data_IF_976384586219
#
_entry.id   IF_976384586219
#
_cell.length_a   1.000
_cell.length_b   1.000
_cell.length_c   1.000
_cell.angle_alpha   90.00
_cell.angle_beta   90.00
_cell.angle_gamma   90.00
#
_symmetry.space_group_name_H-M   'P 1'
#
loop_
_entity.id
_entity.type
_entity.pdbx_description
1 polymer ?
#
# COMPACT_ATOMS: atom_id res chain seq x y z
N UNK A 1 9.69 3.48 16.37
CA UNK A 1 8.92 4.75 16.28
C UNK A 1 8.12 4.79 16.90
N UNK A 2 7.74 5.84 17.62
CA UNK A 2 6.50 6.32 18.92
C UNK A 2 5.32 5.76 17.86
N UNK A 3 4.40 5.49 18.69
CA UNK A 3 3.28 5.10 18.64
C UNK A 3 2.26 6.47 19.08
N UNK A 4 1.29 6.55 18.10
CA UNK A 4 0.14 8.18 18.45
C UNK A 4 -0.78 7.55 18.81
N UNK A 5 -1.28 8.48 19.90
CA UNK A 5 -3.23 8.48 20.21
C UNK A 5 -3.51 9.35 19.01
N UNK A 6 -4.55 8.90 18.44
CA UNK A 6 -5.20 9.48 17.53
C UNK A 6 -6.56 9.53 17.44
N UNK A 7 -7.49 11.08 17.59
CA UNK A 7 -8.98 11.08 17.46
C UNK A 7 -8.94 12.23 16.33
N UNK A 8 -10.79 11.28 15.77
CA UNK A 8 -10.98 11.89 14.51
C UNK A 8 -12.57 11.85 14.67
N UNK A 9 -13.20 12.97 14.14
CA UNK A 9 -14.51 12.47 13.63
C UNK A 9 -14.94 11.61 12.50
N UNK A 10 -15.93 10.63 12.44
CA UNK A 10 -16.55 9.84 11.83
C UNK A 10 -18.00 9.72 12.22
N UNK A 11 -18.72 10.22 10.77
CA UNK A 11 -20.17 10.57 10.90
C UNK A 11 -20.79 11.06 11.63
N UNK A 12 -21.27 11.07 12.42
CA UNK A 12 -21.73 11.72 13.59
C UNK A 12 -20.82 11.70 15.52
N UNK A 13 -20.17 11.32 15.23
CA UNK A 13 -19.21 10.78 16.37
C UNK A 13 -17.25 10.53 16.58
N UNK A 14 -16.79 11.05 17.71
CA UNK A 14 -15.74 10.88 18.11
C UNK A 14 -15.01 9.80 18.11
N UNK A 15 -13.95 8.75 17.05
CA UNK A 15 -13.13 7.93 17.12
C UNK A 15 -11.70 8.34 17.58
N UNK A 16 -11.22 6.97 18.72
CA UNK A 16 -10.32 7.04 18.62
C UNK A 16 -9.44 5.79 18.25
N UNK A 17 -8.02 5.90 18.41
CA UNK A 17 -7.16 4.88 18.22
C UNK A 17 -5.80 4.83 18.21
N UNK A 18 -4.88 3.59 18.52
CA UNK A 18 -3.28 4.24 19.06
C UNK A 18 -3.12 3.54 17.46
N UNK A 19 -2.16 3.58 17.20
CA UNK A 19 -1.30 3.48 16.36
C UNK A 19 -0.08 4.26 15.86
N UNK A 20 0.86 3.71 14.32
CA UNK A 20 1.78 4.17 14.08
C UNK A 20 1.60 4.74 12.22
N UNK A 21 2.74 5.00 11.89
CA UNK A 21 2.62 5.58 10.60
C UNK A 21 3.56 4.26 9.95
N UNK A 22 3.16 4.34 8.46
CA UNK A 22 3.42 2.85 8.06
C UNK A 22 5.15 2.89 7.77
N UNK A 23 5.61 1.73 7.80
CA UNK A 23 6.74 1.64 7.24
C UNK A 23 7.06 0.40 6.53
N UNK A 24 7.24 0.54 4.84
CA UNK A 24 7.17 -0.35 4.22
C UNK A 24 8.48 -0.47 3.68
N UNK A 25 9.62 -1.96 3.31
CA UNK A 25 10.53 -1.96 2.86
C UNK A 25 11.60 -1.03 3.01
N UNK A 26 11.61 -0.05 4.04
CA UNK A 26 12.60 0.92 4.39
C UNK A 26 11.89 2.09 4.13
N UNK A 27 10.56 2.36 3.07
CA UNK A 27 10.33 3.92 2.71
C UNK A 27 9.37 3.96 4.21
N UNK A 28 9.42 4.96 4.70
CA UNK A 28 8.49 6.24 6.03
C UNK A 28 7.62 6.81 4.83
N UNK A 29 6.31 6.53 5.18
CA UNK A 29 5.21 7.52 4.99
C UNK A 29 4.59 8.14 6.05
N UNK A 30 4.84 9.28 6.09
CA UNK A 30 4.17 10.12 7.22
C UNK A 30 2.92 10.48 7.08
N UNK A 31 2.33 10.13 5.85
CA UNK A 31 1.10 10.56 5.72
C UNK A 31 0.15 9.12 5.92
N UNK A 32 0.37 8.26 6.22
CA UNK A 32 -0.29 7.03 6.47
C UNK A 32 -0.35 6.06 7.67
N UNK A 33 -1.09 6.43 8.42
CA UNK A 33 -1.04 5.64 9.67
C UNK A 33 -1.94 4.22 9.61
N UNK A 34 -1.52 3.40 10.41
CA UNK A 34 -2.15 2.22 10.81
C UNK A 34 -3.13 2.29 12.08
N UNK A 35 -3.94 2.36 12.56
CA UNK A 35 -4.83 2.42 13.43
C UNK A 35 -5.37 1.14 14.38
N UNK A 36 -4.97 0.78 15.20
CA UNK A 36 -5.94 0.00 16.13
C UNK A 36 -6.98 1.13 16.89
N UNK A 37 -8.45 0.90 15.93
CA UNK A 37 -9.29 1.85 17.18
C UNK A 37 -10.15 1.05 18.47
N UNK A 38 -10.40 2.39 19.16
CA UNK A 38 -10.79 1.40 20.71
C UNK A 38 -12.23 1.04 20.50
N UNK A 39 -12.65 0.17 21.23
CA UNK A 39 -14.09 -0.63 20.77
C UNK A 39 -14.99 0.01 21.32
N UNK A 40 -15.01 0.96 22.36
CA UNK A 40 -15.65 2.09 22.85
C UNK A 40 -16.55 3.06 21.80
N UNK A 41 -15.35 3.93 21.03
CA UNK A 41 -16.11 4.30 19.74
C UNK A 41 -15.51 4.14 18.39
N UNK A 42 -15.53 3.09 18.18
CA UNK A 42 -15.55 2.49 16.61
C UNK A 42 -16.79 2.29 16.12
N UNK A 43 -18.00 2.41 17.05
CA UNK A 43 -18.54 1.28 16.50
C UNK A 43 -18.90 0.66 15.71
N UNK A 44 -18.99 1.18 13.89
CA UNK A 44 -19.05 0.19 12.75
C UNK A 44 -17.80 0.25 12.01
N UNK A 45 -16.89 0.76 12.41
CA UNK A 45 -15.44 0.50 11.92
C UNK A 45 -14.95 -0.43 12.84
N UNK A 46 -14.32 -1.19 11.82
CA UNK A 46 -13.62 -2.58 12.10
C UNK A 46 -12.08 -1.86 12.84
N UNK A 47 -11.52 -3.10 13.64
CA UNK A 47 -10.78 -2.59 14.73
C UNK A 47 -9.56 -2.19 14.37
N UNK A 48 -8.44 -2.86 13.02
CA UNK A 48 -8.00 -2.07 12.55
C UNK A 48 -8.35 -1.19 11.17
N UNK A 49 -7.61 0.20 11.09
CA UNK A 49 -7.94 0.94 9.64
C UNK A 49 -6.44 1.50 9.59
N UNK A 50 -6.38 1.87 8.37
CA UNK A 50 -5.11 3.07 7.70
C UNK A 50 -6.45 4.06 6.95
N UNK A 51 -5.12 5.16 8.14
CA UNK A 51 -5.94 6.51 7.53
C UNK A 51 -4.98 7.43 7.23
N UNK A 52 -5.25 7.77 5.04
CA UNK A 52 -4.31 8.19 4.56
C UNK A 52 -4.44 9.67 4.84
N UNK A 53 -3.66 10.44 5.45
CA UNK A 53 -3.75 12.02 5.14
C UNK A 53 -3.23 12.47 3.97
N UNK A 54 -4.16 13.82 3.70
CA UNK A 54 -3.48 14.44 2.44
C UNK A 54 -1.91 14.81 2.79
N UNK A 55 -1.08 14.64 1.59
CA UNK A 55 0.33 14.91 1.36
C UNK A 55 0.38 16.49 1.20
N UNK A 56 0.17 17.46 2.59
CA UNK A 56 0.72 18.73 2.19
C UNK A 56 2.11 18.87 1.76
N UNK A 57 2.90 18.23 1.75
CA UNK A 57 4.48 18.16 1.39
C UNK A 57 4.63 17.98 -0.49
N UNK A 58 3.24 17.28 -1.11
CA UNK A 58 3.39 17.03 -2.32
C UNK A 58 2.60 17.94 -2.96
N UNK A 59 1.75 18.78 -2.18
CA UNK A 59 0.32 19.81 -2.84
C UNK A 59 1.42 20.50 -2.91
N UNK A 60 2.96 21.34 -2.04
CA UNK A 60 3.21 22.11 -2.11
C UNK A 60 4.20 21.92 -3.41
N UNK A 61 4.92 21.20 -3.52
CA UNK A 61 5.84 20.75 -4.53
C UNK A 61 4.85 21.13 -5.92
N UNK A 62 3.98 20.76 -5.84
CA UNK A 62 3.04 21.00 -7.41
C UNK A 62 2.52 22.10 -7.69
N UNK A 63 2.60 23.27 -7.37
CA UNK A 63 2.01 24.40 -7.43
C UNK A 63 0.52 24.63 -7.53
N UNK A 64 0.03 25.81 -7.51
CA UNK A 64 -1.32 26.26 -7.00
C UNK A 64 -2.46 25.55 -8.45
N UNK A 65 -1.81 25.56 -9.49
CA UNK A 65 -2.49 24.69 -10.79
C UNK A 65 -2.90 23.18 -10.44
N UNK A 66 -1.96 22.63 -9.97
CA UNK A 66 -1.91 21.11 -10.11
C UNK A 66 -3.22 20.66 -9.51
N UNK A 67 -3.46 19.68 -9.95
CA UNK A 67 -4.88 18.89 -9.60
C UNK A 67 -4.62 18.33 -8.28
N UNK A 68 -5.51 18.11 -7.14
CA UNK A 68 -5.78 17.71 -5.65
C UNK A 68 -5.70 16.44 -6.05
N UNK A 69 -4.33 15.77 -5.14
CA UNK A 69 -4.36 14.26 -5.35
C UNK A 69 -5.50 13.89 -4.50
N UNK A 70 -5.42 14.45 -3.63
CA UNK A 70 -6.90 13.80 -2.44
C UNK A 70 -8.20 13.53 -2.89
N UNK A 71 -8.23 14.75 -3.85
CA UNK A 71 -9.96 14.51 -4.34
C UNK A 71 -9.74 14.18 -5.95
N UNK A 72 -8.57 13.09 -6.23
CA UNK A 72 -8.46 13.00 -7.48
C UNK A 72 -8.52 10.84 -7.08
N UNK A 73 -8.11 10.95 -5.76
CA UNK A 73 -8.29 9.48 -4.83
C UNK A 73 -9.23 9.13 -4.28
N UNK A 74 -9.73 10.02 -3.78
CA UNK A 74 -11.30 10.34 -3.08
C UNK A 74 -12.19 9.93 -4.06
N UNK A 75 -12.09 10.74 -5.51
CA UNK A 75 -13.42 10.16 -6.91
C UNK A 75 -13.13 8.73 -7.38
N UNK A 76 -11.86 8.33 -7.41
CA UNK A 76 -11.34 7.09 -7.65
C UNK A 76 -11.81 6.02 -6.64
N UNK A 77 -11.82 5.95 -5.54
CA UNK A 77 -12.16 5.01 -5.03
C UNK A 77 -13.94 5.61 -4.57
N UNK A 78 -14.65 6.33 -4.95
CA UNK A 78 -15.74 6.42 -5.44
C UNK A 78 -16.25 6.16 -6.78
N UNK A 79 -15.44 6.30 -7.93
CA UNK A 79 -15.50 4.92 -8.83
C UNK A 79 -15.62 3.57 -9.18
N UNK A 80 -14.90 3.28 -8.44
CA UNK A 80 -14.22 2.06 -7.65
C UNK A 80 -14.69 1.44 -6.83
N UNK A 81 -16.31 1.99 -6.80
CA UNK A 81 -17.09 1.17 -5.25
C UNK A 81 -17.20 -0.55 -5.39
N UNK A 82 -17.56 -0.67 -6.44
CA UNK A 82 -17.70 -2.29 -7.00
C UNK A 82 -16.73 -3.43 -6.61
N UNK A 83 -15.38 -2.44 -6.53
CA UNK A 83 -14.03 -3.39 -6.70
C UNK A 83 -13.43 -3.30 -5.62
N UNK A 84 -14.01 -2.58 -4.14
CA UNK A 84 -13.75 -2.20 -3.20
C UNK A 84 -13.79 -3.99 -2.03
N UNK A 85 -12.69 -3.79 -1.20
CA UNK A 85 -12.46 -4.92 -0.70
C UNK A 85 -12.19 -6.24 -1.52
N UNK A 86 -12.02 -6.38 -2.75
CA UNK A 86 -11.55 -7.59 -3.43
C UNK A 86 -10.32 -7.14 -3.97
N UNK A 87 -10.42 -5.86 -4.95
CA UNK A 87 -9.27 -5.54 -5.81
C UNK A 87 -8.53 -4.37 -5.25
N UNK A 88 -8.74 -3.25 -4.20
CA UNK A 88 -8.94 -2.37 -3.96
C UNK A 88 -9.19 -2.30 -2.33
N UNK A 89 -8.44 -1.37 -1.31
CA UNK A 89 -9.30 -0.99 -0.10
C UNK A 89 -10.81 -0.97 -0.23
N UNK A 90 -11.32 -1.15 1.16
CA UNK A 90 -12.78 -0.26 1.57
C UNK A 90 -12.04 1.14 1.72
N UNK A 91 -12.85 2.14 1.24
CA UNK A 91 -13.35 3.62 1.74
C UNK A 91 -14.56 3.63 2.74
N UNK A 92 -14.08 3.68 3.66
CA UNK A 92 -15.16 3.50 5.08
C UNK A 92 -15.77 5.31 4.78
N UNK A 93 -14.95 6.43 4.03
CA UNK A 93 -15.28 7.80 4.36
C UNK A 93 -13.88 8.60 4.45
N UNK A 94 -14.18 9.77 5.01
CA UNK A 94 -13.32 10.84 4.68
C UNK A 94 -13.61 11.70 6.14
N UNK A 95 -12.58 12.10 6.73
CA UNK A 95 -12.39 12.81 7.80
C UNK A 95 -11.24 13.63 8.06
N UNK A 96 -10.90 14.22 9.27
CA UNK A 96 -9.52 15.15 9.83
C UNK A 96 -8.72 15.09 10.63
N UNK A 97 -7.69 14.70 10.23
CA UNK A 97 -6.36 14.19 11.40
C UNK A 97 -6.23 15.59 11.72
N UNK A 98 -5.66 16.07 12.59
CA UNK A 98 -4.40 17.55 12.95
C UNK A 98 -4.81 18.53 12.20
N UNK A 99 -5.94 18.21 11.47
CA UNK A 99 -6.43 19.13 10.55
C UNK A 99 -6.62 19.44 9.05
N UNK A 100 -5.62 18.45 8.99
CA UNK A 100 -5.66 17.77 7.47
C UNK A 100 -6.30 16.88 7.15
N UNK A 101 -6.85 16.59 5.73
CA UNK A 101 -8.08 15.29 5.55
C UNK A 101 -7.64 14.42 5.57
N UNK A 102 -8.17 13.65 5.64
CA UNK A 102 -8.40 11.83 5.32
C UNK A 102 -8.93 10.96 4.80
N UNK A 103 -8.62 9.98 4.05
CA UNK A 103 -9.15 9.19 3.83
C UNK A 103 -9.02 7.97 4.83
N UNK A 104 -10.29 7.22 5.41
CA UNK A 104 -10.48 6.27 6.39
C UNK A 104 -10.57 5.15 5.50
N UNK A 105 -10.10 4.17 5.45
CA UNK A 105 -9.61 2.92 4.63
C UNK A 105 -9.60 1.88 4.77
N UNK A 106 -9.54 0.42 4.73
CA UNK A 106 -9.34 -1.19 5.53
C UNK A 106 -8.12 -1.24 5.41
N UNK A 107 -7.89 -1.68 6.46
CA UNK A 107 -6.34 -2.57 6.92
C UNK A 107 -6.53 -3.61 5.93
N UNK A 108 -6.05 -3.85 5.01
CA UNK A 108 -5.99 -5.02 3.84
C UNK A 108 -4.62 -5.96 4.51
N UNK A 109 -4.04 -5.99 5.03
CA UNK A 109 -2.72 -6.43 5.44
C UNK A 109 -1.59 -6.82 4.67
N UNK A 110 -1.33 -8.04 4.55
CA UNK A 110 -0.02 -8.41 3.76
C UNK A 110 1.33 -7.63 3.30
N UNK A 111 1.82 -8.20 2.16
CA UNK A 111 3.13 -7.69 2.03
C UNK A 111 3.04 -6.80 0.76
N UNK A 112 3.70 -5.31 0.30
CA UNK A 112 4.20 -5.02 -0.95
C UNK A 112 4.78 -5.78 -2.16
N UNK A 113 4.54 -6.13 -3.32
CA UNK A 113 5.48 -6.61 -3.89
C UNK A 113 7.01 -6.66 -3.98
N UNK A 114 7.49 -5.47 -3.37
CA UNK A 114 8.83 -5.78 -3.06
C UNK A 114 9.45 -6.00 -1.93
N UNK A 115 8.50 -6.45 -0.83
CA UNK A 115 9.07 -6.94 0.19
C UNK A 115 9.57 -8.49 0.37
N UNK A 116 10.69 -8.76 1.20
CA UNK A 116 11.17 -9.61 1.09
C UNK A 116 10.49 -11.09 1.43
N UNK A 117 9.20 -10.67 2.04
CA UNK A 117 8.48 -12.18 2.62
C UNK A 117 7.32 -12.17 1.36
N UNK A 118 7.74 -11.53 0.35
CA UNK A 118 6.81 -12.12 -0.88
C UNK A 118 6.99 -13.30 -1.00
N UNK A 119 5.81 -14.14 -1.34
CA UNK A 119 6.12 -15.55 -1.91
C UNK A 119 6.62 -15.80 -3.45
N UNK A 120 7.68 -16.51 -3.59
CA UNK A 120 8.09 -17.01 -5.15
C UNK A 120 6.60 -17.48 -5.95
N UNK A 121 6.16 -16.80 -7.15
CA UNK A 121 4.97 -17.03 -7.63
C UNK A 121 6.01 -17.26 -9.16
N UNK A 122 5.10 -18.36 -9.49
CA UNK A 122 5.61 -18.31 -11.28
C UNK A 122 5.27 -17.51 -12.16
N UNK A 123 5.78 -17.34 -13.22
CA UNK A 123 5.96 -15.78 -13.93
C UNK A 123 4.04 -15.87 -14.78
N UNK A 124 3.86 -17.31 -14.94
CA UNK A 124 2.12 -17.34 -15.52
C UNK A 124 1.34 -17.37 -14.93
N UNK A 125 1.65 -17.81 -13.95
CA UNK A 125 0.20 -17.62 -12.52
C UNK A 125 0.47 -15.99 -12.06
N UNK A 126 1.70 -15.11 -11.47
CA UNK A 126 1.73 -14.04 -11.34
C UNK A 126 1.48 -13.08 -12.35
N UNK A 127 1.62 -12.89 -13.82
CA UNK A 127 0.78 -12.43 -14.63
C UNK A 127 -0.94 -12.61 -14.86
N UNK A 128 -1.38 -13.64 -14.48
CA UNK A 128 -2.70 -14.13 -14.77
C UNK A 128 -3.27 -13.24 -13.38
N UNK A 129 -2.44 -13.36 -12.01
CA UNK A 129 -3.39 -12.59 -10.74
C UNK A 129 -3.18 -11.56 -10.91
N UNK A 130 -2.07 -11.37 -11.36
CA UNK A 130 -2.08 -9.36 -11.43
C UNK A 130 -2.95 -8.94 -12.64
N UNK A 131 -3.49 -9.44 -14.27
CA UNK A 131 -4.30 -9.05 -14.61
C UNK A 131 -5.75 -8.76 -13.56
N UNK A 132 -6.31 -9.59 -12.91
CA UNK A 132 -7.57 -9.48 -12.69
C UNK A 132 -7.94 -8.12 -12.02
N UNK A 133 -7.51 -7.50 -11.12
CA UNK A 133 -7.21 -6.24 -10.36
C UNK A 133 -6.94 -5.31 -11.39
N UNK A 134 -6.07 -5.35 -12.31
CA UNK A 134 -5.87 -4.37 -13.03
C UNK A 134 -6.81 -4.28 -14.25
N UNK A 135 -7.32 -5.56 -14.60
CA UNK A 135 -8.56 -5.23 -15.50
C UNK A 135 -9.82 -4.98 -15.34
N UNK A 136 -9.98 -5.12 -14.04
CA UNK A 136 -11.15 -4.45 -13.45
C UNK A 136 -10.99 -3.21 -13.18
N UNK A 137 -9.97 -2.14 -12.59
CA UNK A 137 -9.88 -1.41 -12.16
C UNK A 137 -9.96 -0.44 -13.89
N UNK A 138 -9.43 -1.22 -14.81
CA UNK A 138 -9.05 -0.48 -16.32
C UNK A 138 -10.50 -0.66 -16.67
N UNK A 139 -11.22 -1.25 -16.98
CA UNK A 139 -12.77 -1.50 -17.51
C UNK A 139 -13.75 -0.50 -16.38
N UNK A 140 -13.29 -0.19 -15.68
CA UNK A 140 -14.34 0.71 -14.71
C UNK A 140 -13.35 2.49 -15.52
N UNK A 141 -12.74 2.85 -16.04
CA UNK A 141 -11.92 3.91 -16.73
C UNK A 141 -11.44 4.22 -16.61
N UNK A 142 -10.25 3.84 -15.57
CA UNK A 142 -9.23 4.19 -15.07
C UNK A 142 -7.72 3.60 -14.97
N UNK A 143 -7.18 4.89 -15.49
CA UNK A 143 -5.40 3.94 -15.90
C UNK A 143 -5.13 4.29 -14.59
N UNK A 144 -4.10 3.04 -14.23
CA UNK A 144 -3.06 3.67 -13.44
C UNK A 144 -1.93 4.21 -13.95
N UNK A 145 -1.45 5.40 -13.62
CA UNK A 145 -0.22 6.31 -14.09
C UNK A 145 1.30 6.07 -13.62
N UNK A 146 0.68 6.24 -11.66
CA UNK A 146 2.16 5.37 -10.96
C UNK A 146 1.72 4.10 -10.54
N UNK A 147 1.76 2.96 -11.48
CA UNK A 147 1.36 1.77 -11.69
C UNK A 147 2.72 0.94 -10.85
N UNK A 148 3.08 0.49 -9.30
CA UNK A 148 4.62 0.16 -9.15
C UNK A 148 4.19 -1.27 -8.31
N UNK A 149 5.28 -1.98 -7.77
CA UNK A 149 5.36 -2.76 -7.03
C UNK A 149 5.36 -2.15 -5.48
N UNK A 150 4.97 -1.22 -5.26
CA UNK A 150 5.02 -0.27 -3.97
C UNK A 150 3.48 -0.15 -3.69
N UNK A 151 2.76 0.09 -5.50
CA UNK A 151 1.12 0.39 -5.13
C UNK A 151 0.60 -1.07 -5.01
N UNK A 152 1.08 -1.94 -4.68
CA UNK A 152 0.75 -3.00 -5.06
C UNK A 152 0.60 -4.47 -3.68
N UNK A 153 0.06 -4.72 -2.78
CA UNK A 153 0.19 -5.58 -1.87
C UNK A 153 -0.82 -6.96 -2.60
N UNK A 154 0.34 -8.30 -1.71
CA UNK A 154 -0.31 -9.56 -2.08
C UNK A 154 -1.01 -10.05 -0.36
N UNK A 155 -1.95 -9.82 -0.33
CA UNK A 155 -2.76 -10.84 0.38
C UNK A 155 -3.37 -12.06 0.45
N UNK A 156 -2.78 -13.20 0.88
CA UNK A 156 -3.52 -14.57 1.57
C UNK A 156 -3.62 -14.79 -0.38
N UNK A 157 -2.44 -14.90 -1.47
CA UNK A 157 -2.79 -15.03 -2.50
C UNK A 157 -3.94 -14.17 -3.61
N UNK A 158 -3.94 -13.16 -3.06
CA UNK A 158 -5.07 -12.24 -3.82
C UNK A 158 -4.03 -11.01 -4.32
N UNK A 159 -3.78 -10.34 -5.41
CA UNK A 159 -3.51 -8.86 -5.43
C UNK A 159 -4.45 -7.91 -4.94
N UNK A 160 -4.26 -6.65 -4.00
CA UNK A 160 -4.89 -5.37 -4.30
C UNK A 160 -3.67 -4.66 -4.25
N UNK A 161 -4.72 -3.63 -5.06
CA UNK A 161 -3.61 -2.70 -5.59
C UNK A 161 -4.90 -1.13 -4.94
N UNK A 162 -3.40 -0.28 -4.31
CA UNK A 162 -3.91 0.59 -3.55
C UNK A 162 -3.14 1.23 -4.12
N UNK A 163 -3.45 2.90 -3.30
CA UNK A 163 -2.87 4.19 -4.10
C UNK A 163 -3.34 5.23 -5.52
N UNK A 164 -4.45 5.78 -5.58
CA UNK A 164 -4.56 6.44 -6.55
C UNK A 164 -4.46 7.85 -6.70
N UNK A 165 -3.51 8.24 -6.42
CA UNK A 165 -3.35 9.77 -6.40
C UNK A 165 -2.96 10.07 -7.62
N UNK A 166 -2.68 9.10 -8.68
CA UNK A 166 -1.74 9.78 -10.05
C UNK A 166 -2.76 8.40 -10.80
N UNK A 167 -3.66 8.54 -11.33
CA UNK A 167 -4.01 7.96 -12.34
C UNK A 167 -5.34 8.86 -13.71
N UNK A 168 -5.48 8.58 -14.53
CA UNK A 168 -6.40 9.08 -15.59
C UNK A 168 -7.53 8.71 -16.20
N UNK A 169 -8.51 8.93 -15.99
CA UNK A 169 -10.15 8.78 -16.12
C UNK A 169 -9.84 8.82 -18.00
N UNK A 170 -9.79 7.79 -18.36
CA UNK A 170 -9.51 7.30 -19.57
C UNK A 170 -10.82 5.79 -20.24
N UNK A 171 -11.46 6.14 -21.24
CA UNK A 171 -12.22 5.39 -21.51
C UNK A 171 -11.86 5.45 -23.31
N UNK A 172 -12.01 3.59 -23.24
CA UNK A 172 -11.37 3.39 -25.31
C UNK A 172 -12.22 1.91 -25.57
N UNK A 173 -12.08 1.68 -26.13
CA UNK A 173 -12.06 0.30 -26.92
C UNK A 173 -11.58 -1.06 -25.95
N UNK A 174 -12.46 -1.81 -25.79
CA UNK A 174 -11.90 -2.77 -24.75
C UNK A 174 -10.67 -3.59 -25.36
N UNK A 175 -10.44 -3.18 -26.59
CA UNK A 175 -8.96 -4.09 -26.81
C UNK A 175 -8.41 -3.01 -26.33
N UNK A 176 -8.18 -1.52 -26.49
CA UNK A 176 -7.07 -0.86 -26.41
C UNK A 176 -6.88 -0.66 -25.17
N UNK A 177 -8.22 -0.84 -23.98
CA UNK A 177 -7.81 -0.67 -22.81
C UNK A 177 -6.71 -2.34 -22.07
N UNK A 178 -7.00 -2.92 -22.34
CA UNK A 178 -7.06 -4.74 -22.36
C UNK A 178 -5.14 -4.47 -22.88
N UNK A 179 -4.90 -4.44 -24.14
CA UNK A 179 -2.98 -3.54 -24.51
C UNK A 179 -2.74 -2.75 -23.19
N UNK A 180 -3.60 -1.54 -22.68
CA UNK A 180 -2.81 -0.83 -21.39
C UNK A 180 -2.63 -1.63 -20.29
N UNK A 181 -3.76 -2.66 -19.98
CA UNK A 181 -3.65 -3.56 -18.71
C UNK A 181 -2.03 -4.60 -19.19
N UNK A 182 -1.87 -4.96 -19.95
CA UNK A 182 -1.09 -6.17 -20.47
C UNK A 182 0.35 -5.33 -20.39
N UNK A 183 0.45 -3.48 -20.71
CA UNK A 183 2.07 -3.41 -20.50
C UNK A 183 2.14 -2.82 -19.15
N UNK A 184 0.96 -2.71 -17.84
CA UNK A 184 0.84 -2.61 -16.85
C UNK A 184 1.35 -3.77 -15.62
N UNK A 185 0.99 -5.17 -16.31
CA UNK A 185 1.42 -6.42 -16.04
C UNK A 185 2.79 -6.65 -16.50
N UNK A 186 3.35 -6.42 -17.64
CA UNK A 186 4.80 -6.36 -18.02
C UNK A 186 5.61 -5.95 -17.04
N UNK A 187 5.31 -4.22 -16.69
CA UNK A 187 6.08 -3.15 -15.48
C UNK A 187 6.29 -4.19 -14.36
N UNK A 188 5.33 -5.06 -13.95
CA UNK A 188 5.50 -5.40 -12.38
C UNK A 188 6.07 -6.62 -12.45
N UNK A 189 5.80 -7.54 -13.33
CA UNK A 189 6.42 -8.80 -13.32
C UNK A 189 7.75 -8.66 -13.65
N UNK A 190 8.43 -7.87 -14.46
CA UNK A 190 9.78 -7.24 -14.63
C UNK A 190 10.56 -6.60 -13.49
N UNK A 191 9.70 -6.01 -12.67
CA UNK A 191 9.87 -5.16 -11.32
C UNK A 191 10.10 -6.01 -10.40
N UNK A 192 8.98 -7.22 -10.30
CA UNK A 192 9.23 -8.19 -9.27
C UNK A 192 9.91 -9.25 -9.94
N UNK A 193 10.38 -9.76 -11.28
CA UNK A 193 11.80 -10.31 -11.04
C UNK A 193 12.65 -10.03 -10.96
N UNK A 194 13.17 -8.55 -11.00
CA UNK A 194 14.31 -7.87 -10.94
C UNK A 194 14.43 -7.90 -9.00
N UNK A 195 13.28 -7.78 -8.37
CA UNK A 195 13.49 -7.24 -7.06
C UNK A 195 13.93 -9.27 -6.64
N UNK A 196 12.82 -10.22 -7.05
CA UNK A 196 14.00 -11.88 -6.30
C UNK A 196 14.66 -12.10 -6.71
N UNK A 197 15.35 -11.85 -7.83
CA UNK A 197 16.74 -11.97 -8.12
C UNK A 197 17.87 -10.48 -7.40
N UNK A 198 17.37 -9.49 -7.14
CA UNK A 198 18.49 -9.12 -5.85
C UNK A 198 18.28 -9.88 -4.53
N UNK A 199 17.01 -10.18 -4.30
CA UNK A 199 16.90 -11.19 -2.60
C UNK A 199 17.63 -12.31 -2.83
N UNK A 200 17.86 -13.41 -3.66
CA UNK A 200 18.30 -14.08 -3.66
C UNK A 200 20.01 -13.80 -4.16
N UNK A 201 20.85 -12.97 -4.55
CA UNK A 201 22.26 -12.57 -5.03
C UNK A 201 22.32 -12.19 -3.30
N UNK A 202 21.48 -11.04 -2.87
CA UNK A 202 21.99 -10.90 -1.27
C UNK A 202 21.95 -11.91 -0.31
N UNK A 203 20.96 -12.86 -0.35
CA UNK A 203 21.20 -14.32 0.25
C UNK A 203 22.39 -15.07 -0.03
N UNK A 204 22.76 -15.37 -0.83
CA UNK A 204 24.07 -16.19 -1.67
C UNK A 204 24.98 -15.37 -0.88
N UNK A 205 25.56 -13.94 -1.10
CA UNK A 205 26.46 -13.05 -0.53
C UNK A 205 26.46 -13.52 1.28
N UNK A 206 25.60 -13.57 1.50
CA UNK A 206 25.07 -13.80 3.12
C UNK A 206 25.67 -14.83 3.63
N UNK A 207 25.63 -16.06 2.60
CA UNK A 207 25.51 -17.72 3.20
C UNK A 207 27.07 -17.91 2.40
N UNK A 208 28.02 -16.65 1.58
CA UNK A 208 29.30 -16.97 1.10
C UNK A 208 30.42 -16.26 2.55
N UNK A 209 30.02 -15.65 3.00
CA UNK A 209 31.05 -15.24 4.20
C UNK A 209 31.38 -16.17 5.23
N UNK A 210 32.70 -16.70 5.27
CA UNK A 210 33.54 -17.38 5.93
C UNK A 210 33.26 -16.64 7.75
N UNK A 211 33.12 -17.56 7.94
CA UNK A 211 33.38 -17.32 9.88
C UNK A 211 34.25 -17.23 10.03
N UNK A 212 34.96 -15.81 9.97
CA UNK A 212 36.51 -15.32 10.10
C UNK A 212 36.44 -15.23 11.94
N UNK A 213 35.96 -15.89 13.33
CA UNK A 213 36.10 -15.37 14.12
C UNK A 213 36.18 -16.46 15.32
N UNK A 214 36.83 -17.53 15.02
CA UNK A 214 37.00 -18.37 16.16
C UNK A 214 38.35 -17.85 16.74
N UNK A 215 37.69 -17.60 18.15
CA UNK A 215 38.37 -17.69 19.53
C UNK A 215 39.27 -15.54 19.72
N UNK A 216 38.64 -14.89 20.51
CA UNK A 216 38.54 -15.17 21.91
C UNK A 216 37.97 -13.98 23.15
N UNK A 217 36.69 -14.85 23.53
CA UNK A 217 36.79 -14.12 25.06
C UNK A 217 35.27 -12.63 25.00
N UNK A 218 34.92 -13.13 26.18
CA UNK A 218 33.81 -12.08 26.87
C UNK A 218 32.43 -12.44 26.28
N UNK A 219 32.01 -13.67 26.96
CA UNK A 219 30.60 -13.67 27.10
C UNK A 219 29.72 -12.37 27.81
N UNK A 220 28.66 -11.89 26.80
CA UNK A 220 27.90 -10.60 27.86
C UNK A 220 26.57 -10.67 26.73
N UNK A 221 25.57 -11.25 27.36
CA UNK A 221 24.16 -11.06 28.01
C UNK A 221 23.23 -10.63 26.14
N UNK A 222 22.17 -11.91 25.82
CA UNK A 222 21.26 -11.53 25.03
C UNK A 222 20.34 -11.50 25.66
N UNK A 223 19.71 -9.89 26.44
CA UNK A 223 18.67 -10.03 27.15
C UNK A 223 17.60 -8.53 26.57
N UNK A 224 16.70 -8.20 26.48
CA UNK A 224 15.68 -7.72 26.41
C UNK A 224 15.28 -6.68 25.08
N UNK A 225 14.25 -6.78 24.24
CA UNK A 225 13.41 -5.67 23.79
C UNK A 225 12.00 -5.99 24.35
N UNK A 226 11.86 -4.93 25.66
CA UNK A 226 10.05 -4.52 25.47
C UNK A 226 10.23 -3.54 25.20
#
# INVERSE_FOLDING_TARGET
MAELDVSFEFATHMVTGHGRFIVSSGNHYPHVLRLTLSENTRKSLPNHVIVKKEDEELLKTRGEDAENLFDVEMETYQRLKDLQGRYIPKLYGVTKVDGSRALILSDIGGFTMIDERMPFIEEDELRYELRKPLEAIRLCGVLLDDISPNNVHYCDGTFIVFDFEFVEMRYGRTEDMMEEVDIQVDMLVESYKKRQRAIHQARQKHSGMPNSSANKGIFLGWDHYL
#
